data_IF_753349199209
#
_entry.id   IF_753349199209
#
_cell.length_a   1.000
_cell.length_b   1.000
_cell.length_c   1.000
_cell.angle_alpha   90.00
_cell.angle_beta   90.00
_cell.angle_gamma   90.00
#
_symmetry.space_group_name_H-M   'P 1'
#
loop_
_entity.id
_entity.type
_entity.pdbx_description
1 polymer ?
#
# COMPACT_ATOMS: atom_id res chain seq x y z
N UNK A 1 -4.95 -1.83 20.65
CA UNK A 1 -5.67 -2.39 19.16
C UNK A 1 -4.99 -1.62 18.03
N UNK A 2 -4.20 -1.48 17.11
CA UNK A 2 -4.43 -0.64 16.06
C UNK A 2 -5.38 0.04 14.94
N UNK A 3 -4.76 0.78 14.20
CA UNK A 3 -5.80 1.60 13.40
C UNK A 3 -5.37 1.09 11.76
N UNK A 4 -6.31 0.95 11.14
CA UNK A 4 -6.23 0.87 9.92
C UNK A 4 -7.02 1.29 8.72
N UNK A 5 -6.64 2.41 7.64
CA UNK A 5 -7.00 2.90 6.60
C UNK A 5 -6.96 2.08 5.05
N UNK A 6 -7.72 1.91 4.73
CA UNK A 6 -8.00 1.20 3.08
C UNK A 6 -8.57 2.82 2.29
N UNK A 7 -7.56 3.05 1.20
CA UNK A 7 -7.33 3.77 0.63
C UNK A 7 -7.68 3.58 -0.56
N UNK A 8 -9.21 3.47 -0.90
CA UNK A 8 -9.70 3.02 -1.70
C UNK A 8 -9.97 3.65 -3.38
N UNK A 9 -8.93 3.40 -4.34
CA UNK A 9 -9.05 4.42 -5.47
C UNK A 9 -9.44 3.66 -6.67
N UNK A 10 -10.19 2.66 -6.72
CA UNK A 10 -10.25 1.89 -8.10
C UNK A 10 -11.72 1.89 -8.36
N UNK A 11 -12.18 3.23 -8.23
CA UNK A 11 -14.09 3.68 -8.04
C UNK A 11 -14.38 3.37 -9.66
N UNK A 12 -13.81 3.93 -10.51
CA UNK A 12 -14.55 3.47 -12.10
C UNK A 12 -14.07 2.06 -12.99
N UNK A 13 -13.27 1.35 -12.60
CA UNK A 13 -12.71 0.15 -13.23
C UNK A 13 -13.16 -1.19 -12.34
N UNK A 14 -13.12 -0.76 -10.56
CA UNK A 14 -13.57 -1.70 -10.17
C UNK A 14 -15.04 -1.30 -9.38
N UNK A 15 -15.78 -1.77 -9.84
CA UNK A 15 -17.39 -1.34 -9.79
C UNK A 15 -17.97 -1.32 -8.52
N UNK A 16 -18.54 -0.61 -8.16
CA UNK A 16 -19.50 -1.51 -6.50
C UNK A 16 -19.93 -2.72 -6.50
N UNK A 17 -19.64 -3.62 -7.23
CA UNK A 17 -20.17 -4.95 -7.51
C UNK A 17 -18.98 -5.62 -6.92
N UNK A 18 -17.63 -5.21 -6.94
CA UNK A 18 -16.12 -5.83 -6.54
C UNK A 18 -15.76 -5.11 -5.05
N UNK A 19 -17.03 -3.67 -4.99
CA UNK A 19 -16.48 -3.19 -3.83
C UNK A 19 -17.04 -4.36 -2.13
N UNK A 20 -17.63 -4.98 -2.32
CA UNK A 20 -17.96 -5.94 -0.85
C UNK A 20 -16.98 -6.37 -0.31
N UNK A 21 -15.82 -6.90 -1.07
CA UNK A 21 -14.56 -7.52 -0.49
C UNK A 21 -13.97 -6.82 0.51
N UNK A 22 -13.74 -5.27 -0.04
CA UNK A 22 -13.01 -4.40 0.73
C UNK A 22 -13.73 -3.80 2.02
N UNK A 23 -15.21 -3.83 2.02
CA UNK A 23 -16.10 -3.63 3.23
C UNK A 23 -16.34 -5.44 3.74
N UNK A 24 -16.16 -6.05 3.47
CA UNK A 24 -16.13 -7.22 4.23
C UNK A 24 -14.55 -7.61 5.22
N UNK A 25 -14.07 -6.73 4.16
CA UNK A 25 -12.00 -6.88 5.08
C UNK A 25 -12.46 -6.27 6.03
N UNK A 26 -13.10 -4.50 5.95
CA UNK A 26 -12.75 -3.64 6.92
C UNK A 26 -14.15 -4.02 8.27
N UNK A 27 -15.30 -4.67 7.72
CA UNK A 27 -16.01 -5.14 8.74
C UNK A 27 -15.48 -6.54 9.33
N UNK A 28 -15.11 -7.77 8.93
CA UNK A 28 -14.12 -8.55 9.87
C UNK A 28 -12.82 -8.50 10.85
N UNK A 29 -11.84 -7.10 9.94
CA UNK A 29 -10.75 -6.68 10.78
C UNK A 29 -11.06 -5.97 11.85
N UNK A 30 -12.37 -5.07 11.76
CA UNK A 30 -12.61 -4.30 12.92
C UNK A 30 -13.51 -5.14 13.95
N UNK A 31 -13.90 -6.35 13.43
CA UNK A 31 -14.59 -7.00 14.67
C UNK A 31 -13.64 -8.11 15.36
N UNK A 32 -12.44 -8.05 14.29
CA UNK A 32 -11.04 -9.02 15.04
C UNK A 32 -10.17 -7.60 15.59
N UNK A 33 -10.66 -6.56 15.87
CA UNK A 33 -9.83 -5.59 16.85
C UNK A 33 -9.21 -4.99 16.59
N UNK A 34 -8.85 -4.65 14.96
CA UNK A 34 -8.17 -3.49 13.88
C UNK A 34 -9.08 -2.59 13.69
N UNK A 35 -8.98 -1.55 14.15
CA UNK A 35 -10.28 -0.18 13.85
C UNK A 35 -9.68 0.05 12.61
N UNK A 36 -11.00 -0.02 11.99
CA UNK A 36 -10.28 -0.20 10.10
C UNK A 36 -11.34 0.31 9.48
N UNK A 37 -10.81 2.04 8.61
CA UNK A 37 -11.94 2.33 7.99
C UNK A 37 -11.74 2.37 6.68
N UNK A 38 -12.71 2.57 5.44
CA UNK A 38 -11.91 2.82 4.32
C UNK A 38 -12.26 4.19 3.57
N UNK A 39 -11.58 5.01 2.74
CA UNK A 39 -11.86 5.66 1.99
C UNK A 39 -12.00 5.53 0.66
N UNK A 40 -13.05 6.01 0.15
CA UNK A 40 -14.09 5.74 -1.67
C UNK A 40 -13.45 6.64 -2.29
N UNK A 41 -12.88 8.02 -1.93
CA UNK A 41 -13.25 9.45 -2.44
C UNK A 41 -11.98 10.10 -2.12
N UNK A 42 -10.58 9.19 -2.31
CA UNK A 42 -9.00 9.18 -2.39
C UNK A 42 -8.80 10.51 -2.89
N UNK A 43 -8.25 11.31 -1.43
CA UNK A 43 -7.80 12.59 -2.97
C UNK A 43 -6.08 12.90 -2.30
N UNK A 44 -5.96 14.12 -2.85
CA UNK A 44 -4.00 13.89 -2.25
C UNK A 44 -4.00 14.86 -1.01
N UNK A 45 -4.93 15.23 -0.58
CA UNK A 45 -4.89 15.71 1.03
C UNK A 45 -5.39 14.85 2.26
N UNK A 46 -6.20 13.56 1.42
CA UNK A 46 -6.20 12.42 2.41
C UNK A 46 -4.62 11.62 2.72
N UNK A 47 -4.14 11.76 1.58
CA UNK A 47 -2.88 11.00 1.48
C UNK A 47 -1.90 11.68 2.28
N UNK A 48 -1.77 13.27 2.90
CA UNK A 48 -1.48 13.78 3.29
C UNK A 48 -1.57 13.40 5.46
N UNK A 49 -2.21 12.36 5.44
CA UNK A 49 -2.70 12.24 6.31
C UNK A 49 -2.93 10.70 6.84
N UNK A 50 -1.69 9.85 6.31
CA UNK A 50 -1.53 8.38 6.39
C UNK A 50 -1.03 8.32 8.24
N UNK A 51 0.07 9.24 8.22
CA UNK A 51 0.83 9.28 10.01
C UNK A 51 -0.70 9.41 11.19
N UNK A 52 -2.07 9.30 10.82
CA UNK A 52 -2.66 9.13 11.65
C UNK A 52 -3.73 7.44 12.02
N UNK A 53 -2.70 6.56 11.40
CA UNK A 53 -2.80 5.02 11.38
C UNK A 53 -1.81 4.03 11.12
N UNK A 54 -1.97 2.92 11.59
CA UNK A 54 -0.86 2.53 12.20
C UNK A 54 -0.66 0.92 10.62
N UNK A 55 -1.61 0.94 10.06
CA UNK A 55 -1.54 0.63 8.81
C UNK A 55 -2.50 1.12 7.59
N UNK A 56 -1.78 1.85 6.34
CA UNK A 56 -2.20 2.41 5.63
C UNK A 56 -2.11 1.19 3.96
N UNK A 57 -3.10 1.10 3.95
CA UNK A 57 -3.70 0.31 2.64
C UNK A 57 -3.73 0.75 1.31
N UNK A 58 -3.11 0.99 -0.01
CA UNK A 58 -3.25 1.90 -0.92
C UNK A 58 -3.72 1.04 -2.19
N UNK A 59 -4.81 0.86 -2.32
CA UNK A 59 -5.54 0.22 -3.01
C UNK A 59 -6.12 1.30 -4.60
N UNK A 60 -5.03 1.15 -5.22
CA UNK A 60 -5.34 1.92 -6.23
C UNK A 60 -4.58 1.44 -7.47
N UNK A 61 -4.78 2.07 -8.82
CA UNK A 61 -4.66 1.56 -10.31
C UNK A 61 -3.11 2.62 -10.12
N UNK A 62 -2.14 1.94 -10.81
CA UNK A 62 -0.45 2.62 -10.75
C UNK A 62 0.17 2.25 -12.29
N UNK A 63 1.08 3.05 -12.17
CA UNK A 63 1.32 2.40 -13.60
C UNK A 63 2.96 3.68 -13.97
N UNK A 64 3.70 3.25 -14.53
CA UNK A 64 5.07 4.10 -15.10
C UNK A 64 4.65 5.10 -15.94
N UNK A 65 4.61 6.30 -15.48
CA UNK A 65 4.25 7.69 -16.21
C UNK A 65 5.63 8.37 -16.66
N UNK A 66 5.52 8.76 -17.80
CA UNK A 66 6.40 9.79 -18.25
C UNK A 66 6.28 11.49 -18.54
N UNK A 67 6.83 12.06 -17.90
CA UNK A 67 6.61 13.23 -17.96
C UNK A 67 7.64 14.18 -18.24
N UNK A 68 7.43 14.99 -18.98
CA UNK A 68 9.00 16.52 -19.00
C UNK A 68 8.86 17.20 -18.05
N UNK A 69 10.03 17.48 -17.09
CA UNK A 69 10.53 17.99 -15.36
C UNK A 69 11.38 18.88 -16.01
N UNK A 70 11.34 20.23 -15.52
CA UNK A 70 12.59 22.01 -15.30
C UNK A 70 12.63 22.43 -16.86
N UNK A 71 13.66 23.09 -16.76
CA UNK A 71 13.23 24.56 -17.54
C UNK A 71 13.63 23.72 -19.18
N UNK A 72 14.52 22.64 -18.95
CA UNK A 72 14.72 21.74 -20.34
C UNK A 72 13.91 20.65 -20.50
N UNK A 73 12.98 20.68 -19.80
CA UNK A 73 11.74 19.43 -20.39
C UNK A 73 12.55 18.37 -20.37
N UNK A 74 13.52 18.37 -19.09
CA UNK A 74 14.24 16.28 -19.41
C UNK A 74 12.79 15.71 -18.89
N UNK A 75 12.58 14.20 -19.62
CA UNK A 75 11.54 13.19 -19.67
C UNK A 75 12.19 12.54 -18.53
N UNK A 76 11.53 12.08 -17.43
CA UNK A 76 11.25 11.52 -16.55
C UNK A 76 10.20 10.42 -16.60
N UNK A 77 10.67 9.59 -15.97
CA UNK A 77 9.28 8.26 -15.97
C UNK A 77 10.15 7.72 -14.74
N UNK A 78 8.88 7.37 -13.43
CA UNK A 78 8.71 7.31 -12.22
C UNK A 78 7.39 6.47 -12.05
N UNK A 79 6.91 5.75 -11.08
CA UNK A 79 6.00 5.47 -10.67
C UNK A 79 5.04 6.63 -10.07
N UNK A 80 3.33 5.94 -10.70
CA UNK A 80 2.65 7.18 -10.13
C UNK A 80 1.46 6.50 -9.22
N UNK A 81 0.68 6.91 -8.22
CA UNK A 81 -0.97 6.53 -7.71
C UNK A 81 -1.87 7.09 -8.23
N UNK A 82 -2.91 6.38 -8.91
CA UNK A 82 -4.23 7.11 -9.57
C UNK A 82 -5.11 7.14 -8.38
N UNK A 83 -5.48 8.88 -8.17
CA UNK A 83 -6.27 9.05 -7.41
C UNK A 83 -7.71 9.44 -7.62
N UNK A 84 -8.68 9.02 -7.01
CA UNK A 84 -10.31 9.04 -6.79
C UNK A 84 -10.58 10.24 -7.65
N UNK A 85 -9.66 11.30 -7.09
CA UNK A 85 -9.94 12.67 -6.93
C UNK A 85 -9.93 13.71 -8.47
N UNK A 86 -10.68 14.20 -8.79
CA UNK A 86 -10.80 15.04 -10.42
C UNK A 86 -10.18 16.07 -10.27
N UNK A 87 -9.73 16.37 -11.71
CA UNK A 87 -8.49 17.53 -11.20
C UNK A 87 -9.86 18.89 -11.94
N UNK A 88 -9.65 19.68 -11.08
CA UNK A 88 -10.44 21.14 -11.34
C UNK A 88 -9.71 22.14 -11.07
N UNK A 89 -9.78 23.60 -11.87
CA UNK A 89 -9.46 24.97 -11.68
C UNK A 89 -8.75 25.10 -10.26
N UNK A 90 -9.79 25.01 -9.42
CA UNK A 90 -10.06 25.50 -8.11
C UNK A 90 -8.74 24.35 -7.62
N UNK A 91 -9.28 23.29 -7.25
CA UNK A 91 -8.18 22.30 -7.39
C UNK A 91 -6.59 22.36 -7.73
N UNK A 92 -6.51 22.79 -8.81
CA UNK A 92 -5.28 23.04 -9.71
C UNK A 92 -4.67 24.51 -8.83
N UNK A 93 -5.53 25.45 -8.60
CA UNK A 93 -4.79 26.42 -7.65
C UNK A 93 -4.56 26.24 -6.34
N UNK A 94 -5.35 25.38 -5.88
CA UNK A 94 -4.61 24.77 -4.29
C UNK A 94 -3.68 23.43 -4.31
N UNK A 95 -3.55 22.95 -5.38
CA UNK A 95 -2.48 22.27 -5.53
C UNK A 95 -1.20 22.53 -6.49
N UNK A 96 -1.07 24.03 -6.69
CA UNK A 96 -0.13 24.85 -7.82
C UNK A 96 1.20 24.36 -7.41
N UNK A 97 1.33 24.39 -6.13
CA UNK A 97 2.96 23.84 -5.49
C UNK A 97 3.32 22.20 -6.33
N UNK A 98 2.21 21.78 -5.67
CA UNK A 98 2.86 20.34 -5.99
C UNK A 98 2.67 19.72 -7.69
N UNK A 99 1.72 21.01 -8.05
CA UNK A 99 1.95 20.49 -9.56
C UNK A 99 3.25 20.89 -10.49
N UNK A 100 3.44 22.31 -9.60
CA UNK A 100 4.69 23.17 -10.63
C UNK A 100 5.68 22.03 -10.01
N UNK A 101 6.25 21.14 -9.30
CA UNK A 101 7.19 20.53 -8.67
C UNK A 101 6.96 19.39 -9.28
N UNK A 102 6.17 18.74 -9.60
CA UNK A 102 5.76 17.50 -9.90
C UNK A 102 5.57 16.48 -8.89
N UNK A 103 5.18 16.61 -7.78
CA UNK A 103 4.70 16.11 -6.89
C UNK A 103 3.34 15.33 -7.21
N UNK A 104 2.69 16.05 -7.20
CA UNK A 104 1.18 15.27 -7.71
C UNK A 104 1.03 15.76 -9.44
N UNK A 105 0.67 14.92 -10.06
CA UNK A 105 0.45 15.31 -11.35
C UNK A 105 -0.85 14.66 -11.53
N UNK A 106 -1.00 15.60 -13.02
CA UNK A 106 -2.63 14.66 -13.93
C UNK A 106 -2.32 13.80 -15.19
N UNK A 107 -3.57 12.90 -15.12
CA UNK A 107 -3.58 11.68 -15.85
C UNK A 107 -5.45 11.44 -16.24
N UNK A 108 -5.34 11.82 -17.09
CA UNK A 108 -6.96 11.64 -18.10
C UNK A 108 -7.70 12.74 -16.83
N UNK A 109 -7.82 13.90 -16.72
CA UNK A 109 -7.78 14.56 -15.58
C UNK A 109 -8.28 13.87 -14.30
N UNK A 110 -7.48 13.25 -13.54
CA UNK A 110 -7.44 13.04 -12.37
C UNK A 110 -5.87 13.06 -11.92
N UNK A 111 -5.72 13.69 -10.37
CA UNK A 111 -4.94 14.03 -9.80
C UNK A 111 -4.22 12.32 -9.14
N UNK A 112 -2.55 12.38 -9.52
CA UNK A 112 -1.55 10.85 -9.41
C UNK A 112 -0.76 11.49 -8.63
N UNK A 113 -0.10 10.74 -7.58
CA UNK A 113 0.65 11.37 -6.69
C UNK A 113 2.09 10.38 -6.93
N UNK A 114 3.09 11.28 -6.66
CA UNK A 114 4.50 10.23 -7.05
C UNK A 114 5.66 10.40 -5.86
N UNK A 115 6.79 9.36 -5.97
CA UNK A 115 7.23 9.41 -4.69
C UNK A 115 7.60 10.39 -4.30
N UNK A 116 7.97 12.19 -4.95
CA UNK A 116 8.45 13.28 -4.58
C UNK A 116 7.38 13.94 -3.70
N UNK A 117 6.09 13.17 -3.49
CA UNK A 117 5.01 14.10 -2.91
C UNK A 117 5.14 13.31 -1.51
N UNK A 118 5.03 11.98 -1.45
CA UNK A 118 5.63 11.54 0.20
C UNK A 118 6.74 11.92 0.83
N UNK A 119 8.06 12.30 -0.23
CA UNK A 119 8.82 12.70 0.50
C UNK A 119 9.09 14.07 1.36
N UNK A 120 7.96 14.75 0.24
CA UNK A 120 7.21 16.15 0.80
C UNK A 120 6.57 16.29 1.71
N UNK A 121 5.41 15.60 2.17
CA UNK A 121 4.37 15.25 2.80
C UNK A 121 5.24 14.67 4.38
N UNK A 122 5.94 14.40 4.55
CA UNK A 122 6.31 13.19 5.14
C UNK A 122 7.99 13.75 5.72
N UNK A 123 8.49 14.23 4.97
CA UNK A 123 10.19 15.18 5.45
C UNK A 123 10.65 15.39 6.91
N UNK A 124 9.25 14.91 7.87
CA UNK A 124 9.89 14.91 9.16
C UNK A 124 9.07 14.18 9.96
N UNK A 125 9.96 12.42 9.32
CA UNK A 125 9.65 11.27 9.56
C UNK A 125 8.06 10.83 10.61
N UNK A 126 7.10 12.13 9.56
CA UNK A 126 5.25 11.97 10.88
C UNK A 126 5.13 10.33 10.56
N UNK A 127 5.46 9.65 9.53
CA UNK A 127 4.53 8.01 9.48
C UNK A 127 5.30 7.20 10.54
N UNK A 128 5.81 7.85 11.19
CA UNK A 128 6.00 6.69 12.52
C UNK A 128 5.58 6.14 12.95
N UNK A 129 5.90 4.99 12.56
CA UNK A 129 5.29 2.98 13.07
C UNK A 129 4.43 2.93 12.24
N UNK A 130 4.34 3.53 10.95
CA UNK A 130 3.15 3.43 9.84
C UNK A 130 3.54 2.07 9.17
N UNK A 131 2.69 1.13 8.99
CA UNK A 131 2.39 -0.15 8.29
C UNK A 131 1.80 0.72 6.52
N UNK A 132 2.94 0.04 5.40
CA UNK A 132 2.24 0.65 4.28
C UNK A 132 1.84 -0.45 3.46
N UNK A 133 1.13 -0.76 2.68
CA UNK A 133 0.75 -1.58 1.88
C UNK A 133 0.39 -1.47 1.06
N UNK A 134 0.63 -1.76 -0.49
CA UNK A 134 0.38 -0.85 -1.70
C UNK A 134 -0.07 -2.04 -2.40
N UNK A 135 -0.98 -1.91 -2.88
CA UNK A 135 -1.75 -3.33 -3.98
C UNK A 135 -1.48 -2.32 -5.58
N UNK A 136 -0.67 -1.18 -5.03
CA UNK A 136 -0.87 -0.56 -6.95
C UNK A 136 0.02 -0.83 -7.52
N UNK A 137 -0.29 -1.67 -8.85
CA UNK A 137 0.34 -1.68 -10.18
C UNK A 137 1.86 -1.34 -10.33
N UNK A 138 2.45 -1.51 -10.59
CA UNK A 138 3.99 -1.16 -10.82
C UNK A 138 4.70 -0.61 -10.09
N UNK A 139 4.29 -0.20 -8.59
CA UNK A 139 4.97 0.44 -7.58
C UNK A 139 6.18 0.18 -7.18
N UNK A 140 6.81 -0.96 -7.14
CA UNK A 140 8.46 -1.15 -6.67
C UNK A 140 9.04 -1.86 -8.22
N UNK A 141 8.42 -1.12 -9.59
CA UNK A 141 9.14 -1.32 -10.33
C UNK A 141 8.19 -1.98 -11.60
N UNK A 142 8.95 -1.78 -12.89
CA UNK A 142 8.29 -2.63 -14.05
C UNK A 142 9.12 -3.03 -15.07
N UNK A 143 8.80 -4.13 -15.68
CA UNK A 143 9.78 -5.17 -16.54
C UNK A 143 10.73 -5.67 -15.43
N UNK A 144 10.49 -6.43 -14.36
CA UNK A 144 11.93 -7.13 -13.36
C UNK A 144 12.37 -5.62 -12.95
N UNK A 145 12.97 -4.63 -13.50
CA UNK A 145 13.27 -3.98 -13.18
C UNK A 145 12.74 -3.22 -11.50
N UNK A 146 13.33 -2.95 -10.36
CA UNK A 146 12.98 -2.90 -9.21
C UNK A 146 13.33 -0.81 -8.88
N UNK A 147 12.29 -0.60 -8.84
CA UNK A 147 12.49 0.70 -8.33
C UNK A 147 12.42 1.04 -6.86
N UNK A 148 12.84 2.08 -6.01
CA UNK A 148 12.82 1.94 -5.18
C UNK A 148 12.36 3.39 -4.63
N UNK A 149 12.28 4.38 -5.20
CA UNK A 149 11.61 5.39 -5.17
C UNK A 149 10.84 5.70 -4.39
N UNK A 150 9.09 4.90 -4.22
CA UNK A 150 7.79 4.98 -3.56
C UNK A 150 8.65 4.37 -2.13
N UNK A 151 9.15 3.15 -2.01
CA UNK A 151 8.98 2.43 -1.08
C UNK A 151 10.47 3.30 -0.15
N UNK A 152 11.49 4.11 -0.69
CA UNK A 152 12.64 4.84 -0.17
C UNK A 152 11.51 6.39 0.65
N UNK A 153 11.02 6.44 -0.05
CA UNK A 153 10.53 8.15 0.06
C UNK A 153 9.23 7.74 1.34
N UNK A 154 8.51 6.55 1.48
CA UNK A 154 7.83 6.04 2.37
C UNK A 154 8.69 6.15 3.64
N UNK A 155 10.00 5.28 3.66
CA UNK A 155 10.71 4.66 4.67
C UNK A 155 11.25 6.12 5.47
N UNK A 156 11.70 6.92 4.56
CA UNK A 156 12.70 8.20 4.34
C UNK A 156 10.99 9.25 5.45
N UNK A 157 10.13 8.94 5.15
CA UNK A 157 8.92 9.43 6.23
C UNK A 157 8.94 8.83 7.12
N UNK A 158 9.31 8.28 7.86
CA UNK A 158 8.91 7.22 9.24
C UNK A 158 8.30 6.23 9.27
N UNK A 159 7.74 5.49 7.94
CA UNK A 159 7.62 4.15 7.90
C UNK A 159 7.93 3.05 8.38
N UNK A 160 7.49 2.26 8.97
CA UNK A 160 8.01 1.05 9.54
C UNK A 160 8.16 -0.26 8.48
N UNK A 161 7.92 0.13 7.59
CA UNK A 161 7.61 -1.10 6.60
C UNK A 161 6.60 -0.97 5.20
N UNK A 162 7.41 -1.26 4.23
CA UNK A 162 6.31 -1.02 2.88
C UNK A 162 6.58 -2.05 1.99
N UNK A 163 4.95 -2.49 1.72
CA UNK A 163 5.09 -3.86 1.16
C UNK A 163 4.47 -3.29 -0.20
N UNK A 164 5.06 -3.85 -1.24
CA UNK A 164 4.17 -2.97 -2.65
C UNK A 164 4.98 -4.46 -3.46
N UNK A 165 4.20 -4.28 -4.90
CA UNK A 165 4.25 -5.02 -5.96
C UNK A 165 5.16 -5.12 -7.27
N UNK A 166 5.96 -5.82 -8.07
CA UNK A 166 6.70 -4.95 -9.17
C UNK A 166 5.83 -5.80 -10.16
N UNK A 167 5.81 -5.16 -11.39
CA UNK A 167 4.92 -5.40 -12.50
C UNK A 167 3.25 -5.26 -12.38
N UNK A 168 2.39 -5.22 -13.25
CA UNK A 168 1.42 -5.14 -13.00
C UNK A 168 0.81 -6.18 -12.16
N UNK A 169 0.08 -5.68 -11.14
CA UNK A 169 -0.60 -7.03 -10.27
C UNK A 169 -2.08 -7.55 -10.67
N UNK A 170 -2.30 -8.54 -10.55
CA UNK A 170 -3.65 -8.91 -10.69
C UNK A 170 -4.26 -8.88 -9.10
N UNK A 171 -5.61 -8.38 -9.47
CA UNK A 171 -5.90 -7.67 -8.04
C UNK A 171 -7.17 -8.77 -7.60
N UNK A 172 -7.24 -9.58 -8.33
CA UNK A 172 -7.77 -11.34 -7.05
C UNK A 172 -6.60 -11.53 -6.28
N UNK A 173 -5.20 -11.76 -6.52
CA UNK A 173 -4.16 -12.32 -5.88
C UNK A 173 -3.44 -11.06 -5.25
N UNK A 174 -3.45 -9.59 -5.09
CA UNK A 174 -3.33 -8.81 -4.56
C UNK A 174 -4.52 -8.70 -3.27
N UNK A 175 -5.38 -8.83 -3.21
CA UNK A 175 -5.95 -8.71 -2.52
C UNK A 175 -6.23 -10.06 -1.75
N UNK A 176 -6.17 -11.61 -2.41
CA UNK A 176 -5.90 -12.33 -1.34
C UNK A 176 -4.77 -12.58 -0.44
N UNK A 177 -3.54 -11.74 -1.15
CA UNK A 177 -2.03 -11.57 -0.42
C UNK A 177 -2.48 -10.56 1.02
N UNK A 178 -3.43 -9.59 0.21
CA UNK A 178 -3.49 -8.28 1.77
C UNK A 178 -4.65 -9.33 2.59
N UNK A 179 -5.29 -9.52 2.22
CA UNK A 179 -6.28 -10.69 3.08
C UNK A 179 -5.37 -11.46 3.82
N UNK A 180 -4.64 -12.14 3.66
CA UNK A 180 -3.70 -13.20 4.64
C UNK A 180 -2.75 -12.15 5.50
N UNK A 181 -2.17 -11.56 4.92
CA UNK A 181 -1.22 -10.47 5.80
C UNK A 181 -1.59 -9.97 6.99
N UNK A 182 -2.89 -9.55 6.35
CA UNK A 182 -3.69 -8.35 7.76
C UNK A 182 -4.08 -9.66 8.46
N UNK A 183 -4.54 -10.76 8.22
CA UNK A 183 -5.35 -11.37 9.11
C UNK A 183 -3.83 -12.01 10.14
N UNK A 184 -2.81 -12.32 9.44
CA UNK A 184 -1.65 -12.79 10.44
C UNK A 184 -0.73 -11.26 11.30
N UNK A 185 -1.08 -10.01 10.46
CA UNK A 185 -0.96 -9.12 11.90
C UNK A 185 -2.09 -8.79 12.80
N UNK A 186 -3.11 -9.21 12.78
CA UNK A 186 -4.12 -8.97 13.58
C UNK A 186 -3.68 -10.33 14.73
N UNK A 187 -2.78 -11.32 14.17
CA UNK A 187 -3.06 -12.62 15.01
C UNK A 187 -1.65 -12.13 16.23
N UNK A 188 -0.85 -11.28 15.60
CA UNK A 188 0.34 -10.32 16.40
C UNK A 188 1.21 -11.48 15.70
N UNK A 189 1.27 -11.60 14.67
CA UNK A 189 2.82 -11.97 13.95
C UNK A 189 3.52 -11.05 13.01
N UNK A 190 4.76 -10.94 12.86
CA UNK A 190 5.27 -9.60 12.06
C UNK A 190 4.89 -9.47 10.80
N UNK A 191 5.11 -8.45 10.02
CA UNK A 191 5.29 -8.37 8.73
C UNK A 191 5.73 -9.02 7.96
N UNK A 192 6.91 -8.91 7.59
CA UNK A 192 7.77 -10.34 7.51
C UNK A 192 7.18 -11.99 7.40
N UNK A 193 6.57 -12.48 8.62
CA UNK A 193 6.03 -13.62 9.09
C UNK A 193 4.40 -13.98 8.14
N UNK A 194 3.75 -12.89 8.04
CA UNK A 194 2.41 -12.22 7.42
C UNK A 194 2.42 -12.29 6.06
N UNK A 195 3.62 -11.82 5.59
CA UNK A 195 3.61 -12.18 4.29
C UNK A 195 4.36 -12.77 3.67
N UNK A 196 5.28 -13.78 4.20
CA UNK A 196 5.73 -15.02 3.79
C UNK A 196 4.89 -16.12 4.06
N UNK A 197 4.28 -16.27 5.41
CA UNK A 197 2.99 -16.58 4.72
C UNK A 197 1.39 -16.75 3.68
N UNK A 198 1.69 -15.83 3.38
CA UNK A 198 0.44 -15.42 2.32
C UNK A 198 1.04 -15.71 1.29
N UNK A 199 2.38 -15.71 0.81
CA UNK A 199 3.25 -16.28 -0.22
C UNK A 199 2.97 -17.50 -0.56
N UNK A 200 3.54 -18.64 0.39
CA UNK A 200 2.84 -19.56 1.28
C UNK A 200 1.70 -20.54 0.51
N UNK A 201 0.39 -19.48 1.19
CA UNK A 201 -0.74 -20.05 0.57
C UNK A 201 -1.06 -19.94 -0.73
N UNK A 202 -0.67 -18.84 -1.36
CA UNK A 202 -1.53 -17.93 -2.79
C UNK A 202 -0.31 -18.22 -3.88
N UNK A 203 0.78 -18.45 -3.80
CA UNK A 203 2.23 -18.34 -4.41
C UNK A 203 3.44 -17.43 -4.26
N UNK A 204 4.38 -17.14 -4.82
CA UNK A 204 5.44 -16.21 -4.74
C UNK A 204 4.98 -15.09 -5.97
N UNK A 205 4.10 -15.63 -6.98
CA UNK A 205 3.90 -14.37 -7.67
C UNK A 205 2.32 -14.46 -7.88
N UNK A 206 1.57 -13.93 -9.14
CA UNK A 206 0.54 -13.82 -9.39
C UNK A 206 0.56 -15.07 -10.87
N UNK A 207 1.46 -15.42 -11.45
CA UNK A 207 1.27 -16.52 -12.11
C UNK A 207 1.45 -17.95 -11.55
N UNK A 208 2.12 -18.10 -10.46
CA UNK A 208 1.69 -19.53 -9.65
C UNK A 208 0.12 -19.53 -9.05
N UNK A 209 -0.14 -18.30 -8.88
CA UNK A 209 -1.32 -18.37 -8.60
C UNK A 209 -2.48 -18.72 -9.07
N UNK A 210 -2.01 -18.12 -10.44
CA UNK A 210 -3.36 -18.49 -12.02
C UNK A 210 -2.97 -19.76 -12.38
N UNK A 211 -1.78 -20.42 -12.23
CA UNK A 211 -2.05 -21.36 -13.06
C UNK A 211 -2.53 -22.60 -11.90
N UNK A 212 -2.55 -22.42 -10.76
CA UNK A 212 -2.97 -23.16 -9.99
C UNK A 212 -4.48 -22.77 -9.58
N UNK A 213 -5.31 -21.85 -10.11
CA UNK A 213 -6.53 -22.21 -10.90
C UNK A 213 -6.44 -22.39 -11.96
N UNK A 214 -5.74 -23.03 -12.48
CA UNK A 214 -6.25 -23.06 -14.08
C UNK A 214 -6.68 -22.19 -14.82
N UNK A 215 -5.98 -20.95 -14.89
CA UNK A 215 -6.92 -19.46 -15.48
C UNK A 215 -5.25 -19.37 -16.38
N UNK A 216 -5.97 -18.36 -17.69
CA UNK A 216 -4.72 -17.71 -18.10
C UNK A 216 -4.65 -16.21 -17.51
N UNK A 217 -3.32 -15.69 -17.09
CA UNK A 217 -2.54 -14.84 -16.80
C UNK A 217 -3.12 -13.32 -17.55
N UNK A 218 -3.59 -12.46 -17.08
CA UNK A 218 -3.62 -11.33 -18.01
C UNK A 218 -2.70 -10.13 -18.42
N UNK A 219 -1.75 -10.38 -17.43
CA UNK A 219 -0.11 -9.77 -18.02
C UNK A 219 0.81 -10.62 -18.48
N UNK A 220 1.85 -10.08 -18.93
CA UNK A 220 2.77 -10.69 -19.71
C UNK A 220 4.18 -10.84 -18.69
N UNK A 221 4.30 -10.28 -17.47
CA UNK A 221 5.00 -10.46 -16.96
C UNK A 221 4.67 -10.65 -15.45
N UNK A 222 5.14 -11.71 -14.38
CA UNK A 222 4.61 -11.75 -13.37
C UNK A 222 5.08 -11.20 -12.32
N UNK A 223 4.06 -10.59 -11.31
CA UNK A 223 3.82 -9.36 -10.82
C UNK A 223 4.07 -10.27 -8.91
N UNK A 224 5.14 -9.97 -8.41
CA UNK A 224 5.32 -10.60 -7.02
C UNK A 224 5.73 -9.29 -6.26
N UNK A 225 5.23 -9.91 -4.65
CA UNK A 225 5.52 -8.36 -3.89
C UNK A 225 6.46 -8.61 -3.30
N UNK A 226 7.51 -7.29 -3.15
CA UNK A 226 8.81 -7.13 -2.10
C UNK A 226 8.13 -6.02 -0.52
N UNK A 227 8.90 -6.74 0.49
CA UNK A 227 9.14 -6.00 1.79
C UNK A 227 9.86 -5.20 1.73
N UNK A 228 9.97 -4.22 2.10
CA UNK A 228 10.96 -3.36 2.55
C UNK A 228 10.70 -2.34 4.02
N UNK A 229 12.12 -2.31 4.66
CA UNK A 229 11.98 -1.66 6.16
C UNK A 229 11.85 -3.13 7.33
N UNK A 230 11.69 -2.48 8.11
CA UNK A 230 11.32 -3.94 9.59
C UNK A 230 10.94 -4.87 9.29
N UNK A 231 11.39 -6.11 9.13
CA UNK A 231 10.66 -6.90 8.97
C UNK A 231 9.83 -7.69 9.97
N UNK A 232 10.60 -7.37 11.28
CA UNK A 232 10.15 -7.71 12.86
C UNK A 232 8.60 -6.62 13.28
N UNK A 233 8.26 -5.42 12.34
CA UNK A 233 7.34 -4.91 13.02
C UNK A 233 5.50 -5.67 13.35
N UNK A 234 5.24 -5.07 14.38
CA UNK A 234 3.81 -5.70 14.18
C UNK A 234 3.02 -5.03 14.58
N UNK A 235 1.34 -5.34 14.06
CA UNK A 235 0.63 -4.31 14.51
C UNK A 235 -0.07 -4.43 15.55
N UNK A 236 0.44 -5.35 16.27
CA UNK A 236 -0.03 -5.53 18.26
C UNK A 236 1.45 -6.38 18.52
N UNK A 237 0.87 -5.85 19.88
CA UNK A 237 2.32 -6.50 20.46
C UNK A 237 1.63 -7.61 20.98
N UNK A 238 2.73 -8.99 20.82
CA UNK A 238 2.22 -10.07 21.61
C UNK A 238 2.19 -10.08 22.97
N UNK A 239 0.81 -10.39 23.69
CA UNK A 239 1.05 -10.51 24.40
C UNK A 239 1.33 -11.12 25.76
N UNK A 240 2.70 -10.66 26.07
CA UNK A 240 3.29 -11.54 26.66
C UNK A 240 2.27 -11.24 28.17
N UNK A 241 1.76 -12.34 28.21
CA UNK A 241 1.35 -12.91 29.52
C UNK A 241 2.55 -13.65 30.38
N UNK A 242 3.08 -12.43 31.70
CA UNK A 242 4.05 -12.85 32.73
C UNK A 242 4.04 -14.46 32.80
N UNK A 243 4.36 -15.26 32.11
CA UNK A 243 4.97 -16.47 32.39
C UNK A 243 4.53 -16.73 33.89
N UNK A 244 3.62 -17.77 34.66
CA UNK A 244 3.73 -17.52 36.04
C UNK A 244 5.50 -18.46 36.25
N UNK A 245 5.47 -17.40 36.98
CA UNK A 245 7.51 -17.66 37.71
C UNK A 245 6.55 -19.20 39.01
N UNK A 246 6.93 -20.13 38.42
CA UNK A 246 6.58 -21.13 39.38
C UNK A 246 7.68 -21.19 40.59
N UNK A 247 6.75 -20.55 41.46
CA UNK A 247 8.14 -20.67 43.12
C UNK A 247 8.12 -22.27 43.52
N UNK A 248 9.10 -22.46 43.17
CA UNK A 248 9.61 -23.74 43.73
C UNK A 248 9.91 -23.56 45.40
N UNK A 249 8.51 -23.27 45.84
CA UNK A 249 9.14 -23.83 47.51
C UNK A 249 9.65 -24.85 47.41
N UNK A 250 10.83 -24.56 48.30
CA UNK A 250 12.31 -25.18 49.08
C UNK A 250 11.46 -26.18 50.58
N UNK A 251 11.43 -27.49 50.41
CA UNK A 251 11.12 -28.26 50.84
C UNK A 251 12.53 -28.37 52.39
#
# INVERSE_FOLDING_TARGET
LGSAMIYYAFDNTVNSSRYPYYSYMKGFWTAMGLNTRIDTMVTVADLRRMDRYDLCILSAHGAYYTYARGLFRQLRTEPVILLTEESSMTRDLFYGFDLLTHRVIKINGRYCVTAGFFKNAYRFSQLKDTLVYSETCEFLGVDDSIDLSMANALLAGGASAVVGYVNNVYTVYSRSMLWDTVNYLILGQSIGQAVAHAQATYGTDDLVWYTAQGGKRPHAAAAYPLLFGDVGVRLIEPNTAPVPQVVQQAA
#
